data_IF_866234815859
#
_entry.id   IF_866234815859
#
_cell.length_a   1.000
_cell.length_b   1.000
_cell.length_c   1.000
_cell.angle_alpha   90.00
_cell.angle_beta   90.00
_cell.angle_gamma   90.00
#
_symmetry.space_group_name_H-M   'P 1'
#
loop_
_entity.id
_entity.type
_entity.pdbx_description
1 polymer ?
#
# COMPACT_ATOMS: atom_id res chain seq x y z
N UNK A 1 -38.00 5.30 53.28
CA UNK A 1 -36.65 4.96 52.94
C UNK A 1 -36.21 4.64 51.51
N UNK A 2 -35.97 5.82 50.48
CA UNK A 2 -36.71 5.79 49.02
C UNK A 2 -35.41 5.20 48.48
N UNK A 3 -35.72 3.73 48.00
CA UNK A 3 -34.82 3.06 46.79
C UNK A 3 -34.15 3.45 46.23
N UNK A 4 -32.69 3.35 46.17
CA UNK A 4 -31.35 3.73 45.03
C UNK A 4 -31.53 2.66 43.82
N UNK A 5 -32.43 3.10 43.05
CA UNK A 5 -32.24 2.29 41.56
C UNK A 5 -31.28 2.58 41.12
N UNK A 6 -30.14 1.29 41.17
CA UNK A 6 -29.10 1.52 40.83
C UNK A 6 -29.06 1.16 39.16
N UNK A 7 -29.08 2.77 38.70
CA UNK A 7 -28.92 2.87 37.50
C UNK A 7 -27.24 2.69 37.16
N UNK A 8 -27.40 1.21 36.94
CA UNK A 8 -26.12 0.59 35.69
C UNK A 8 -26.78 0.23 34.81
N UNK A 9 -26.49 0.64 33.56
CA UNK A 9 -25.76 0.38 32.05
C UNK A 9 -25.32 1.12 32.18
N UNK A 10 -24.48 1.97 32.75
CA UNK A 10 -23.18 2.60 31.80
C UNK A 10 -22.04 2.08 31.38
N UNK A 11 -22.36 0.35 31.00
CA UNK A 11 -21.20 -0.85 30.95
C UNK A 11 -21.45 -1.46 29.75
N UNK A 12 -22.66 -1.05 29.00
CA UNK A 12 -23.95 -2.02 27.96
C UNK A 12 -23.18 -0.91 26.26
N UNK A 13 -22.26 0.00 26.44
CA UNK A 13 -22.33 0.86 25.32
C UNK A 13 -20.17 0.91 25.59
N UNK A 14 -19.87 0.46 24.37
CA UNK A 14 -19.85 -0.37 23.15
C UNK A 14 -19.25 -1.33 23.22
N UNK A 15 -19.95 -2.81 22.85
CA UNK A 15 -19.34 -3.74 22.59
C UNK A 15 -19.61 -3.61 20.36
N UNK A 16 -20.55 -2.83 20.42
CA UNK A 16 -20.90 -3.08 19.03
C UNK A 16 -19.53 -3.05 17.73
N UNK A 17 -19.13 -3.94 17.90
CA UNK A 17 -19.07 -4.00 16.34
C UNK A 17 -18.08 -3.44 15.28
N UNK A 18 -16.51 -2.79 15.80
CA UNK A 18 -16.04 -2.37 15.30
C UNK A 18 -15.16 -3.13 14.64
N UNK A 19 -15.51 -3.68 13.41
CA UNK A 19 -14.74 -4.46 12.62
C UNK A 19 -12.55 -3.87 12.81
N UNK A 20 -12.45 -5.62 12.94
CA UNK A 20 -10.99 -5.62 12.99
C UNK A 20 -9.88 -5.15 11.99
N UNK A 21 -10.32 -4.93 10.96
CA UNK A 21 -9.96 -4.16 9.35
C UNK A 21 -10.61 -3.13 8.63
N UNK A 22 -9.48 -2.25 9.21
CA UNK A 22 -9.93 -0.72 8.47
C UNK A 22 -9.20 -0.63 7.20
N UNK A 23 -10.24 -1.09 6.23
CA UNK A 23 -10.89 -0.72 4.93
C UNK A 23 -10.14 1.02 4.42
N UNK A 24 -10.62 2.01 5.35
CA UNK A 24 -9.97 2.63 4.49
C UNK A 24 -8.74 3.44 4.76
N UNK A 25 -7.86 2.46 5.77
CA UNK A 25 -6.64 2.68 5.99
C UNK A 25 -5.77 1.76 5.19
N UNK A 26 -6.70 0.55 4.91
CA UNK A 26 -6.06 -0.33 3.70
C UNK A 26 -6.28 0.97 2.07
N UNK A 27 -7.07 1.18 1.81
CA UNK A 27 -7.46 1.79 0.98
C UNK A 27 -6.21 2.94 0.35
N UNK A 28 -6.32 3.72 1.81
CA UNK A 28 -5.20 4.76 1.53
C UNK A 28 -3.61 4.69 1.50
N UNK A 29 -3.43 3.09 2.13
CA UNK A 29 -1.71 2.92 1.75
C UNK A 29 -1.77 2.54 0.33
N UNK A 30 -2.84 1.70 -0.07
CA UNK A 30 -2.73 1.06 -1.43
C UNK A 30 -2.88 2.16 -2.51
N UNK A 31 -3.93 3.37 -2.21
CA UNK A 31 -3.58 4.76 -3.43
C UNK A 31 -2.34 5.16 -3.11
N UNK A 32 -1.70 5.61 -1.81
CA UNK A 32 -0.05 5.79 -1.88
C UNK A 32 1.14 5.11 -2.67
N UNK A 33 1.04 3.66 -2.77
CA UNK A 33 1.94 2.50 -3.17
C UNK A 33 1.38 2.80 -4.66
N UNK A 34 0.21 2.92 -5.38
CA UNK A 34 -0.11 2.91 -6.71
C UNK A 34 0.50 4.13 -7.10
N UNK A 35 0.45 5.21 -6.11
CA UNK A 35 0.92 6.52 -6.67
C UNK A 35 2.66 6.87 -6.93
N UNK A 36 2.83 6.08 -5.76
CA UNK A 36 4.31 6.34 -5.50
C UNK A 36 5.32 5.55 -6.47
N UNK A 37 4.45 4.38 -6.92
CA UNK A 37 4.97 3.30 -7.94
C UNK A 37 4.83 4.11 -9.34
N UNK A 38 3.48 4.82 -10.10
CA UNK A 38 3.96 5.52 -10.74
C UNK A 38 4.91 6.76 -10.93
N UNK A 39 4.91 7.56 -9.67
CA UNK A 39 5.99 8.22 -9.97
C UNK A 39 7.28 7.67 -10.25
N UNK A 40 7.73 6.75 -9.34
CA UNK A 40 8.90 5.38 -9.76
C UNK A 40 9.49 5.37 -10.83
N UNK A 41 8.16 4.55 -11.48
CA UNK A 41 8.00 4.22 -13.31
C UNK A 41 8.12 5.34 -13.95
N UNK A 42 7.31 6.67 -13.91
CA UNK A 42 8.12 7.78 -14.94
C UNK A 42 9.26 8.30 -14.57
N UNK A 43 10.16 8.63 -13.70
CA UNK A 43 11.44 8.35 -13.32
C UNK A 43 12.09 7.54 -13.66
N UNK A 44 12.01 6.73 -13.62
CA UNK A 44 12.69 5.28 -14.19
C UNK A 44 13.05 5.32 -15.73
N UNK A 45 11.84 5.37 -15.98
CA UNK A 45 11.33 5.64 -17.73
C UNK A 45 12.21 6.87 -18.01
N UNK A 46 12.08 8.24 -17.64
CA UNK A 46 13.29 9.22 -17.83
C UNK A 46 14.67 8.74 -17.68
N UNK A 47 15.24 8.55 -16.63
CA UNK A 47 16.59 8.10 -16.66
C UNK A 47 17.27 7.24 -17.54
N UNK A 48 16.10 5.74 -17.99
CA UNK A 48 16.07 5.13 -18.77
C UNK A 48 16.35 5.82 -20.24
N UNK A 49 15.63 6.77 -20.82
CA UNK A 49 15.89 7.14 -21.61
C UNK A 49 17.02 8.40 -22.11
N UNK A 50 17.06 9.05 -20.87
CA UNK A 50 18.46 9.87 -21.14
C UNK A 50 19.86 9.04 -21.48
N UNK A 51 19.91 7.46 -21.12
CA UNK A 51 20.65 6.90 -21.31
C UNK A 51 21.00 6.04 -23.07
N UNK A 52 19.94 6.14 -23.49
CA UNK A 52 19.81 6.02 -24.81
C UNK A 52 20.21 6.81 -25.96
N UNK A 53 21.14 6.04 -26.56
CA UNK A 53 21.24 7.08 -28.08
C UNK A 53 20.82 6.43 -29.40
N UNK A 54 20.23 7.75 -30.20
CA UNK A 54 19.86 7.45 -31.83
C UNK A 54 20.93 6.71 -33.16
N UNK A 55 22.09 6.96 -32.22
CA UNK A 55 23.39 6.77 -33.10
C UNK A 55 23.86 5.29 -32.79
N UNK A 56 24.26 4.42 -34.23
CA UNK A 56 24.87 2.91 -34.17
C UNK A 56 26.45 3.64 -33.25
N UNK A 57 26.67 2.45 -32.51
CA UNK A 57 27.59 1.89 -31.49
C UNK A 57 27.33 3.12 -30.09
N UNK A 58 26.83 4.58 -30.36
CA UNK A 58 26.68 4.98 -28.83
C UNK A 58 25.88 4.43 -28.13
N UNK A 59 25.63 4.74 -27.06
CA UNK A 59 24.49 4.50 -25.63
C UNK A 59 24.99 3.05 -25.01
N UNK A 60 23.67 3.36 -24.16
CA UNK A 60 23.43 1.43 -23.26
C UNK A 60 22.52 1.19 -24.43
N UNK A 61 23.34 -0.48 -24.64
CA UNK A 61 22.65 -1.58 -25.28
C UNK A 61 21.54 -2.02 -24.99
N UNK A 62 20.13 -2.70 -25.75
CA UNK A 62 19.16 -3.40 -25.25
C UNK A 62 19.34 -4.09 -23.88
N UNK A 63 20.63 -5.11 -23.76
CA UNK A 63 20.81 -6.02 -22.56
C UNK A 63 20.97 -4.89 -21.34
N UNK A 64 21.63 -3.71 -21.55
CA UNK A 64 22.12 -2.90 -20.50
C UNK A 64 21.01 -2.22 -19.65
N UNK A 65 20.04 -1.91 -20.51
CA UNK A 65 18.70 -0.97 -20.17
C UNK A 65 17.59 -2.14 -19.67
N UNK A 66 17.67 -3.55 -20.19
CA UNK A 66 16.87 -4.86 -19.71
C UNK A 66 17.11 -4.77 -17.76
N UNK A 67 18.30 -4.80 -17.82
CA UNK A 67 19.25 -4.91 -16.39
C UNK A 67 18.90 -4.05 -15.27
N UNK A 68 18.68 -2.80 -16.18
CA UNK A 68 18.81 -1.43 -15.11
C UNK A 68 17.31 -1.07 -14.99
N UNK A 69 16.47 -1.62 -15.45
CA UNK A 69 14.92 -1.78 -15.93
C UNK A 69 14.79 -2.40 -14.48
N UNK A 70 14.96 -3.96 -14.90
CA UNK A 70 14.64 -4.83 -13.53
C UNK A 70 15.13 -4.55 -12.45
N UNK A 71 16.18 -4.14 -11.77
CA UNK A 71 16.79 -3.76 -11.39
C UNK A 71 16.03 -2.72 -10.43
N UNK A 72 16.08 -1.20 -11.56
CA UNK A 72 14.57 0.07 -10.85
C UNK A 72 13.24 -0.37 -10.68
N UNK A 73 12.79 -1.52 -11.35
CA UNK A 73 11.47 -1.90 -11.18
C UNK A 73 11.59 -2.73 -9.74
N UNK A 74 12.45 -3.33 -9.17
CA UNK A 74 12.49 -4.11 -7.72
C UNK A 74 12.45 -3.35 -6.63
N UNK A 75 13.69 -2.12 -6.93
CA UNK A 75 13.42 -1.16 -6.04
C UNK A 75 12.54 -0.36 -5.83
N UNK A 76 11.54 0.37 -6.99
CA UNK A 76 10.41 0.90 -7.07
C UNK A 76 9.32 0.42 -6.41
N UNK A 77 9.30 -1.36 -6.86
CA UNK A 77 8.27 -1.95 -5.42
C UNK A 77 8.48 -2.28 -4.35
N UNK A 78 9.95 -1.96 -3.56
CA UNK A 78 10.08 -2.29 -2.11
C UNK A 78 9.66 -0.87 -1.70
N UNK A 79 10.15 0.65 -2.48
CA UNK A 79 9.53 1.88 -2.12
C UNK A 79 8.44 1.78 -1.99
N UNK A 80 7.55 1.27 -2.79
CA UNK A 80 6.05 1.72 -2.93
C UNK A 80 5.26 0.95 -1.91
N UNK A 81 5.35 -0.22 -2.02
CA UNK A 81 5.37 -1.32 -1.23
C UNK A 81 5.60 -0.70 0.74
N UNK A 82 6.50 -1.14 0.81
CA UNK A 82 7.20 -0.49 2.27
C UNK A 82 6.27 0.97 2.82
N UNK A 83 6.29 2.11 2.22
CA UNK A 83 5.33 3.32 2.13
C UNK A 83 4.34 3.00 2.05
N UNK A 84 3.35 2.40 1.18
CA UNK A 84 2.00 2.01 1.70
C UNK A 84 1.42 0.83 2.40
N UNK A 85 2.41 0.43 3.07
CA UNK A 85 1.72 -0.46 3.83
C UNK A 85 2.20 0.31 5.54
N UNK A 86 3.28 1.03 5.61
CA UNK A 86 3.72 1.80 6.57
C UNK A 86 2.49 2.80 6.42
N UNK A 87 1.50 3.51 5.49
CA UNK A 87 0.68 4.31 5.55
C UNK A 87 -0.82 3.39 6.18
N UNK A 88 -1.03 2.28 5.90
CA UNK A 88 -2.08 1.31 5.77
C UNK A 88 -2.13 1.35 7.78
N UNK A 89 -0.89 0.68 7.81
CA UNK A 89 -0.59 0.50 9.59
C UNK A 89 -0.91 1.93 10.37
N UNK A 90 -0.43 3.07 9.81
CA UNK A 90 -0.36 4.35 10.86
C UNK A 90 -2.03 4.87 10.66
N UNK A 91 -2.44 4.55 9.93
CA UNK A 91 -4.21 5.40 9.36
C UNK A 91 -4.81 4.28 10.27
N UNK A 92 -4.97 3.10 11.13
CA UNK A 92 -5.72 2.17 11.32
C UNK A 92 -6.43 2.43 12.91
N UNK A 93 -7.69 2.13 12.83
CA UNK A 93 -8.03 2.36 14.45
C UNK A 93 -7.57 2.16 15.59
N UNK A 94 -6.85 2.81 16.63
CA UNK A 94 -5.99 2.55 17.31
C UNK A 94 -6.96 2.12 18.65
N UNK A 95 -6.69 0.54 19.19
CA UNK A 95 -7.20 0.24 20.38
C UNK A 95 -6.90 -0.02 21.54
N UNK A 96 -7.33 0.50 22.43
CA UNK A 96 -6.20 1.09 23.39
C UNK A 96 -5.97 -0.01 24.82
N UNK A 97 -6.90 -0.83 24.44
CA UNK A 97 -6.79 -2.55 25.31
C UNK A 97 -5.82 -3.51 25.06
N UNK A 98 -5.38 -3.35 23.89
CA UNK A 98 -4.96 -4.59 23.38
C UNK A 98 -3.35 -5.00 23.50
N UNK A 99 -2.73 -6.40 23.87
CA UNK A 99 -1.84 -6.74 24.19
C UNK A 99 -0.65 -6.55 22.48
N UNK A 100 0.13 -5.91 22.70
CA UNK A 100 1.34 -5.75 22.15
C UNK A 100 1.48 -6.50 21.28
N UNK A 101 1.55 -7.67 20.51
CA UNK A 101 1.50 -8.73 19.65
C UNK A 101 0.46 -8.35 18.84
N UNK A 102 -0.80 -8.37 19.14
CA UNK A 102 -2.01 -8.22 18.10
C UNK A 102 -1.66 -6.90 17.18
N UNK A 103 -1.35 -6.30 18.12
CA UNK A 103 -1.30 -5.13 17.46
C UNK A 103 -0.18 -4.80 16.43
N UNK A 104 0.89 -5.50 16.55
CA UNK A 104 1.51 -5.97 15.37
C UNK A 104 1.41 -6.47 14.26
N UNK A 105 0.51 -7.52 14.86
CA UNK A 105 -0.24 -8.61 13.89
C UNK A 105 -0.84 -7.84 12.68
N UNK A 106 -2.02 -7.34 13.28
CA UNK A 106 -2.98 -6.51 12.84
C UNK A 106 -1.88 -5.23 11.87
N UNK A 107 -1.07 -4.30 12.15
CA UNK A 107 -0.18 -3.41 11.36
C UNK A 107 0.21 -4.12 9.85
N UNK A 108 0.23 -5.34 10.10
CA UNK A 108 1.47 -6.22 8.91
C UNK A 108 0.04 -6.55 7.99
N UNK A 109 -1.02 -6.69 8.83
CA UNK A 109 -2.19 -7.58 7.93
C UNK A 109 -2.72 -6.19 6.98
N UNK A 110 -2.82 -5.10 7.75
CA UNK A 110 -2.98 -3.91 6.71
C UNK A 110 -2.63 -3.26 6.29
N UNK A 111 -1.00 -3.82 5.62
CA UNK A 111 0.37 -3.25 4.79
C UNK A 111 -0.18 -4.75 3.99
N UNK A 112 -0.08 -5.85 4.22
CA UNK A 112 -0.45 -6.63 3.43
C UNK A 112 -1.69 -6.64 2.69
N UNK A 113 -2.68 -6.16 3.24
CA UNK A 113 -4.33 -5.86 2.31
C UNK A 113 -3.88 -4.72 1.33
N UNK A 114 -3.17 -3.72 1.68
CA UNK A 114 -2.91 -2.17 0.69
C UNK A 114 -2.34 -3.03 -0.11
N UNK A 115 -1.27 -3.56 -0.12
CA UNK A 115 -0.45 -4.49 -1.19
C UNK A 115 -0.74 -4.92 -1.70
N UNK A 116 -1.91 -5.70 -1.53
CA UNK A 116 -2.71 -6.98 -2.45
C UNK A 116 -3.35 -5.96 -2.91
N UNK A 117 -4.49 -4.97 -2.73
CA UNK A 117 -5.48 -3.94 -3.32
C UNK A 117 -4.64 -3.40 -4.39
N UNK A 118 -3.27 -2.48 -3.82
CA UNK A 118 -2.93 -2.15 -5.09
C UNK A 118 -2.36 -3.20 -5.88
N UNK A 119 -1.59 -4.12 -6.08
CA UNK A 119 -1.62 -5.11 -6.99
C UNK A 119 -2.67 -5.72 -8.02
N UNK A 120 -4.38 -5.30 -6.80
CA UNK A 120 -4.94 -5.71 -8.50
C UNK A 120 -5.67 -5.19 -8.50
N UNK A 121 -5.47 -3.65 -8.38
CA UNK A 121 -6.16 -2.43 -9.06
C UNK A 121 -4.62 -2.45 -10.44
N UNK A 122 -3.39 -2.69 -9.82
CA UNK A 122 -2.25 -2.47 -11.20
C UNK A 122 -2.71 -3.55 -11.68
N UNK A 123 -2.95 -4.74 -11.42
CA UNK A 123 -3.21 -5.72 -12.90
C UNK A 123 -4.38 -5.33 -13.75
N UNK A 124 -6.12 -4.94 -13.10
CA UNK A 124 -6.90 -4.92 -13.65
C UNK A 124 -6.67 -3.29 -14.64
N UNK A 125 -5.79 -2.34 -14.03
CA UNK A 125 -5.23 -1.65 -15.16
C UNK A 125 -4.42 -1.67 -16.31
N UNK A 126 -3.55 -2.30 -15.88
CA UNK A 126 -2.70 -3.72 -17.17
C UNK A 126 -3.80 -4.20 -18.09
N UNK A 127 -4.75 -5.20 -17.84
CA UNK A 127 -5.59 -6.09 -18.29
C UNK A 127 -6.38 -4.99 -19.04
N UNK A 128 -7.34 -4.21 -18.42
CA UNK A 128 -7.76 -2.90 -19.23
C UNK A 128 -7.08 -2.00 -20.49
N UNK A 129 -5.92 -1.75 -20.31
CA UNK A 129 -5.10 -1.33 -20.99
C UNK A 129 -4.74 -1.86 -22.49
N UNK A 130 -4.61 -3.29 -22.41
CA UNK A 130 -4.52 -4.22 -23.28
C UNK A 130 -5.86 -4.84 -23.83
N UNK A 131 -6.98 -4.77 -23.17
CA UNK A 131 -8.19 -4.81 -23.93
C UNK A 131 -8.39 -4.22 -24.49
N UNK A 132 -8.42 -2.73 -24.61
CA UNK A 132 -8.99 -1.76 -25.03
C UNK A 132 -7.78 -1.39 -26.49
N UNK A 133 -7.11 -1.93 -27.10
CA UNK A 133 -6.52 -1.69 -28.24
C UNK A 133 -6.92 -3.36 -29.10
#
# INVERSE_FOLDING_TARGET
MIGTTEHYPAALQDSSGHSGVSWAAIFAGAAAAAALSLLLIMLGAGLGFSAVSPWENEGVGAKGLGITAIIWLAVTQIIASGMGGYLAGRLRVKWANMHGDEVYFRDTAHGFLAWAVATLVTAMLIASSVSSV
#
